data_IF_927506149662
#
_entry.id   IF_927506149662
#
_cell.length_a   1.000
_cell.length_b   1.000
_cell.length_c   1.000
_cell.angle_alpha   90.00
_cell.angle_beta   90.00
_cell.angle_gamma   90.00
#
_symmetry.space_group_name_H-M   'P 1'
#
loop_
_entity.id
_entity.type
_entity.pdbx_description
1 polymer ?
#
# COMPACT_ATOMS: atom_id res chain seq x y z
N UNK A 1 7.85 12.67 23.50
CA UNK A 1 6.69 13.27 23.89
C UNK A 1 6.68 13.87 22.14
N UNK A 2 7.41 15.08 22.15
CA UNK A 2 7.23 15.36 20.69
C UNK A 2 7.92 14.71 19.61
N UNK A 3 7.68 13.64 19.65
CA UNK A 3 7.52 12.54 18.50
C UNK A 3 5.79 12.47 18.21
N UNK A 4 4.98 12.11 19.40
CA UNK A 4 3.31 12.28 19.26
C UNK A 4 2.63 13.48 18.80
N UNK A 5 3.41 14.45 19.21
CA UNK A 5 2.96 15.39 18.82
C UNK A 5 2.99 15.37 17.41
N UNK A 6 4.01 15.11 16.94
CA UNK A 6 4.51 15.37 15.50
C UNK A 6 3.59 14.36 14.76
N UNK A 7 3.32 13.12 14.99
CA UNK A 7 2.79 12.67 14.26
C UNK A 7 0.96 12.96 14.47
N UNK A 8 0.35 13.47 15.70
CA UNK A 8 -1.08 13.77 15.35
C UNK A 8 -1.09 14.67 14.48
N UNK A 9 0.33 15.93 14.51
CA UNK A 9 -0.79 17.14 13.16
C UNK A 9 -0.34 16.72 11.98
N UNK A 10 0.57 15.48 11.70
CA UNK A 10 0.51 14.61 10.06
C UNK A 10 -0.58 14.06 10.14
N UNK A 11 -1.33 13.81 10.89
CA UNK A 11 -2.56 12.99 10.89
C UNK A 11 -3.86 13.98 10.75
N UNK A 12 -3.74 14.86 12.01
CA UNK A 12 -4.43 16.48 11.28
C UNK A 12 -4.60 16.83 9.84
N UNK A 13 -3.48 16.92 9.51
CA UNK A 13 -3.25 17.32 8.46
C UNK A 13 -3.82 17.06 7.08
N UNK A 14 -3.25 15.28 7.34
CA UNK A 14 -3.67 14.44 6.22
C UNK A 14 -5.22 14.57 6.40
N UNK A 15 -6.04 14.22 6.81
CA UNK A 15 -7.25 14.00 6.97
C UNK A 15 -7.93 15.98 6.59
N UNK A 16 -7.52 16.89 7.48
CA UNK A 16 -7.75 18.54 6.66
C UNK A 16 -8.02 18.18 5.11
N UNK A 17 -6.62 17.28 4.55
CA UNK A 17 -6.79 17.39 2.87
C UNK A 17 -7.76 16.72 2.49
N UNK A 18 -7.51 15.50 3.13
CA UNK A 18 -9.22 14.52 2.86
C UNK A 18 -10.39 14.87 2.89
N UNK A 19 -10.71 15.67 4.16
CA UNK A 19 -11.95 16.59 3.77
C UNK A 19 -12.14 17.61 2.69
N UNK A 20 -11.08 18.45 3.05
CA UNK A 20 -10.89 19.53 1.59
C UNK A 20 -11.46 19.11 0.63
N UNK A 21 -10.46 17.93 -0.19
CA UNK A 21 -10.56 17.16 -1.54
C UNK A 21 -11.90 16.20 -1.56
N UNK A 22 -12.42 15.42 -0.38
CA UNK A 22 -13.97 15.11 -0.41
C UNK A 22 -14.78 15.88 -0.90
N UNK A 23 -14.76 17.20 -0.15
CA UNK A 23 -15.92 18.20 -1.19
C UNK A 23 -15.84 18.22 -2.61
N UNK A 24 -14.89 17.94 -3.35
CA UNK A 24 -14.70 18.66 -4.48
C UNK A 24 -15.24 16.85 -5.53
N UNK A 25 -15.60 15.42 -4.99
CA UNK A 25 -15.95 14.60 -5.77
C UNK A 25 -17.73 14.75 -5.63
N UNK A 26 -17.79 14.40 -6.84
CA UNK A 26 -19.01 14.51 -7.27
C UNK A 26 -19.84 13.27 -7.60
N UNK A 27 -19.06 12.66 -8.38
CA UNK A 27 -19.54 11.58 -9.24
C UNK A 27 -18.56 10.52 -8.76
N UNK A 28 -19.16 8.98 -8.99
CA UNK A 28 -18.47 7.38 -8.83
C UNK A 28 -17.16 7.76 -9.48
N UNK A 29 -16.99 8.13 -10.76
CA UNK A 29 -16.32 8.23 -11.63
C UNK A 29 -15.13 8.91 -11.38
N UNK A 30 -15.10 10.26 -10.41
CA UNK A 30 -14.26 11.37 -10.27
C UNK A 30 -13.70 10.54 -8.26
N UNK A 31 -14.60 9.65 -7.50
CA UNK A 31 -14.34 9.18 -6.23
C UNK A 31 -13.08 7.92 -7.28
N UNK A 32 -13.30 6.57 -8.00
CA UNK A 32 -13.14 5.81 -8.25
C UNK A 32 -11.56 6.15 -8.96
N UNK A 33 -11.54 6.87 -10.29
CA UNK A 33 -10.34 7.00 -11.21
C UNK A 33 -10.49 8.53 -11.20
N UNK A 34 -10.70 9.21 -10.33
CA UNK A 34 -10.15 10.98 -10.16
C UNK A 34 -10.75 11.56 -11.68
N UNK A 35 -11.71 11.06 -11.90
CA UNK A 35 -12.33 11.47 -13.68
C UNK A 35 -11.39 11.18 -14.70
N UNK A 36 -10.41 10.60 -14.62
CA UNK A 36 -9.08 10.81 -15.23
C UNK A 36 -8.15 11.39 -15.65
N UNK A 37 -8.33 12.20 -15.15
CA UNK A 37 -7.78 14.00 -15.09
C UNK A 37 -6.20 14.45 -14.71
N UNK A 38 -6.04 12.94 -14.20
CA UNK A 38 -4.43 13.08 -13.25
C UNK A 38 -3.30 12.94 -14.14
N UNK A 39 -2.95 13.83 -14.10
CA UNK A 39 -1.34 13.84 -14.46
C UNK A 39 -0.23 12.27 -14.41
N UNK A 40 0.44 11.74 -15.35
CA UNK A 40 1.28 10.53 -15.63
C UNK A 40 2.29 10.99 -14.06
N UNK A 41 2.86 12.37 -13.95
CA UNK A 41 3.40 11.63 -12.83
C UNK A 41 2.86 11.82 -11.43
N UNK A 42 1.46 12.33 -11.31
CA UNK A 42 0.79 12.19 -10.17
C UNK A 42 0.38 10.72 -10.06
N UNK A 43 -0.11 10.22 -10.85
CA UNK A 43 -0.27 8.79 -11.23
C UNK A 43 0.96 7.46 -10.61
N UNK A 44 2.36 8.16 -10.88
CA UNK A 44 3.50 7.04 -10.56
C UNK A 44 3.75 7.27 -9.12
N UNK A 45 3.32 8.85 -8.66
CA UNK A 45 3.74 9.09 -7.04
C UNK A 45 2.55 8.41 -6.54
N UNK A 46 1.10 7.74 -6.87
CA UNK A 46 0.25 7.54 -6.13
C UNK A 46 0.29 6.00 -5.89
N UNK A 47 1.13 5.33 -6.78
CA UNK A 47 0.99 3.79 -7.09
C UNK A 47 2.38 3.90 -6.22
N UNK A 48 3.73 4.25 -5.93
CA UNK A 48 4.69 4.36 -4.95
C UNK A 48 4.09 4.48 -3.65
N UNK A 49 3.33 5.79 -3.40
CA UNK A 49 2.85 6.00 -1.93
C UNK A 49 1.78 4.26 -1.73
N UNK A 50 1.42 3.85 -2.60
CA UNK A 50 0.32 2.33 -1.83
C UNK A 50 1.40 1.32 -2.19
N UNK A 51 2.76 1.57 -3.02
CA UNK A 51 3.30 0.06 -2.63
C UNK A 51 4.37 0.23 -1.28
N UNK A 52 4.63 1.70 -1.10
CA UNK A 52 5.55 1.68 0.33
C UNK A 52 4.48 2.31 1.40
N UNK A 53 4.54 0.68 1.90
CA UNK A 53 4.11 0.90 3.48
C UNK A 53 4.69 0.75 4.61
N UNK A 54 4.28 0.81 6.06
CA UNK A 54 5.12 0.80 6.94
C UNK A 54 5.09 -1.21 7.12
N UNK A 55 4.61 -2.02 6.76
CA UNK A 55 4.33 -3.54 7.15
C UNK A 55 5.45 -3.69 5.57
N UNK A 56 5.64 -3.29 4.35
CA UNK A 56 6.88 -3.33 3.52
C UNK A 56 7.91 -2.64 4.03
N UNK A 57 8.00 -1.45 4.53
CA UNK A 57 9.26 -1.26 5.04
C UNK A 57 9.75 -2.15 6.77
N UNK A 58 9.25 -2.36 7.41
CA UNK A 58 9.29 -3.37 8.51
C UNK A 58 9.30 -4.81 8.09
N UNK A 59 8.31 -5.68 7.17
CA UNK A 59 8.66 -6.60 6.81
C UNK A 59 10.02 -6.84 6.30
N UNK A 60 9.90 -5.97 4.70
CA UNK A 60 11.29 -6.36 3.65
C UNK A 60 12.72 -5.70 4.71
N UNK A 61 12.73 -4.85 6.12
CA UNK A 61 13.60 -4.86 7.07
C UNK A 61 14.15 -6.09 7.86
N UNK A 62 13.01 -6.59 8.54
CA UNK A 62 13.31 -7.86 9.19
C UNK A 62 13.57 -9.20 8.26
N UNK A 63 13.11 -9.08 7.17
CA UNK A 63 13.82 -10.49 6.29
C UNK A 63 15.16 -10.10 6.02
N UNK A 64 15.38 -8.71 5.69
CA UNK A 64 16.70 -8.78 5.45
C UNK A 64 17.75 -8.98 6.39
N UNK A 65 17.25 -8.98 7.59
CA UNK A 65 18.04 -9.04 9.10
C UNK A 65 18.64 -10.50 8.87
N UNK A 66 17.27 -11.41 8.22
CA UNK A 66 17.05 -12.71 8.90
C UNK A 66 17.91 -13.70 7.64
N UNK A 67 18.03 -13.41 6.20
CA UNK A 67 18.32 -13.58 5.23
C UNK A 67 19.38 -12.98 4.20
N UNK A 68 19.75 -12.15 4.92
CA UNK A 68 20.75 -10.93 4.47
C UNK A 68 20.25 -10.34 2.66
N UNK A 69 21.28 -10.28 2.02
CA UNK A 69 20.96 -10.05 0.51
C UNK A 69 20.05 -10.60 -0.11
N UNK A 70 19.87 -12.12 0.17
CA UNK A 70 18.81 -12.78 -0.66
C UNK A 70 17.23 -12.26 -0.36
N UNK A 71 17.13 -11.59 0.56
CA UNK A 71 15.71 -10.72 0.74
C UNK A 71 15.26 -9.98 -0.19
N UNK A 72 16.23 -9.54 -1.15
CA UNK A 72 16.34 -8.19 -2.60
C UNK A 72 15.17 -9.10 -3.62
N UNK A 73 15.56 -10.49 -3.78
CA UNK A 73 14.48 -11.50 -4.69
C UNK A 73 13.20 -10.84 -4.68
N UNK A 74 12.69 -10.84 -3.30
CA UNK A 74 11.05 -10.24 -3.26
C UNK A 74 10.93 -9.07 -3.96
N UNK A 75 11.57 -7.93 -3.30
CA UNK A 75 11.03 -6.34 -4.34
C UNK A 75 11.79 -6.69 -5.89
N UNK A 76 12.76 -7.12 -6.02
CA UNK A 76 13.28 -7.90 -7.31
C UNK A 76 12.06 -8.60 -8.32
N UNK A 77 11.73 -9.24 -7.64
CA UNK A 77 10.94 -10.23 -8.47
C UNK A 77 9.51 -9.50 -9.03
N UNK A 78 8.68 -8.57 -7.79
CA UNK A 78 7.36 -7.62 -7.64
C UNK A 78 7.93 -6.35 -8.76
N UNK A 79 9.25 -6.16 -8.81
CA UNK A 79 9.41 -4.66 -9.93
C UNK A 79 9.07 -5.38 -11.55
N UNK A 80 9.84 -6.76 -12.05
CA UNK A 80 9.85 -7.20 -13.03
C UNK A 80 8.18 -7.46 -13.05
N UNK A 81 7.54 -7.86 -12.07
CA UNK A 81 5.99 -8.46 -12.12
C UNK A 81 5.26 -7.11 -12.66
N UNK A 82 5.27 -5.42 -12.23
CA UNK A 82 5.25 -4.89 -12.52
C UNK A 82 5.40 -4.39 -13.93
N UNK A 83 6.71 -4.40 -14.34
CA UNK A 83 6.91 -4.39 -15.56
C UNK A 83 5.93 -5.26 -17.11
N UNK A 84 5.99 -6.25 -16.87
CA UNK A 84 5.21 -7.35 -17.40
C UNK A 84 3.69 -7.17 -17.09
N UNK A 85 2.93 -5.94 -16.06
CA UNK A 85 1.32 -6.17 -15.63
C UNK A 85 1.36 -5.01 -16.68
N UNK A 86 2.82 -4.20 -16.74
CA UNK A 86 2.35 -2.34 -17.31
C UNK A 86 1.75 -2.53 -19.03
N UNK A 87 1.92 -4.01 -19.26
CA UNK A 87 2.04 -4.62 -20.72
C UNK A 87 0.65 -4.85 -21.10
N UNK A 88 -0.22 -5.71 -20.52
CA UNK A 88 -1.66 -5.78 -19.91
C UNK A 88 -2.02 -4.71 -19.46
N UNK A 89 -1.69 -3.91 -18.78
CA UNK A 89 -2.44 -2.59 -18.40
C UNK A 89 -2.92 -1.93 -19.34
N UNK A 90 -2.60 -1.44 -20.61
CA UNK A 90 -2.80 -0.76 -21.90
C UNK A 90 -4.11 -1.73 -22.28
N UNK A 91 -4.21 -2.90 -22.02
CA UNK A 91 -5.43 -3.27 -22.60
C UNK A 91 -6.52 -3.95 -21.82
N UNK A 92 -6.12 -3.80 -20.75
CA UNK A 92 -7.14 -3.58 -19.16
C UNK A 92 -8.02 -1.89 -19.23
N UNK A 93 -7.29 -0.92 -19.53
CA UNK A 93 -7.48 0.52 -19.69
C UNK A 93 -8.51 0.37 -20.69
N UNK A 94 -8.20 -0.33 -22.01
CA UNK A 94 -9.55 0.07 -22.63
C UNK A 94 -10.90 -0.61 -22.70
N UNK A 95 -10.78 -2.09 -21.39
CA UNK A 95 -12.18 -2.08 -20.76
C UNK A 95 -12.50 -0.96 -19.98
N UNK A 96 -13.72 -0.49 -20.07
CA UNK A 96 -14.34 1.06 -18.92
C UNK A 96 -14.55 0.28 -17.99
N UNK A 97 -14.01 -0.49 -17.32
CA UNK A 97 -14.52 -0.62 -16.13
C UNK A 97 -14.37 0.05 -14.91
N UNK A 98 -14.45 0.10 -13.74
CA UNK A 98 -14.18 0.62 -12.01
C UNK A 98 -13.37 -0.29 -10.88
N UNK A 99 -13.52 -1.78 -11.62
CA UNK A 99 -13.12 -2.49 -10.51
C UNK A 99 -12.27 -3.90 -11.03
N UNK A 100 -11.24 -3.88 -10.98
CA UNK A 100 -10.62 -5.17 -11.40
C UNK A 100 -11.72 -6.92 -11.61
N UNK A 101 -12.45 -6.83 -10.55
CA UNK A 101 -13.35 -8.10 -10.31
C UNK A 101 -14.75 -7.24 -11.58
N UNK A 102 -15.23 -6.33 -11.92
CA UNK A 102 -15.63 -6.18 -12.98
C UNK A 102 -15.41 -6.49 -14.54
N UNK A 103 -13.97 -6.77 -14.33
CA UNK A 103 -13.23 -6.92 -15.67
C UNK A 103 -13.21 -8.29 -15.75
N UNK A 104 -12.83 -8.92 -14.72
CA UNK A 104 -12.80 -10.87 -14.48
C UNK A 104 -14.63 -10.87 -14.71
N UNK A 105 -15.46 -10.00 -13.93
CA UNK A 105 -16.84 -10.44 -14.52
C UNK A 105 -17.13 -10.65 -15.81
N UNK A 106 -17.31 -9.23 -16.53
CA UNK A 106 -17.25 -9.14 -18.11
C UNK A 106 -16.78 -10.31 -18.86
N UNK A 107 -15.60 -11.05 -18.50
CA UNK A 107 -15.40 -11.83 -19.29
C UNK A 107 -15.50 -13.35 -18.85
N UNK A 108 -15.44 -13.50 -17.39
CA UNK A 108 -16.28 -14.86 -17.11
C UNK A 108 -17.19 -14.50 -16.47
N UNK A 109 -18.46 -14.11 -16.43
CA UNK A 109 -19.65 -13.99 -15.32
C UNK A 109 -19.81 -13.83 -14.39
N UNK A 110 -20.89 -13.73 -13.75
CA UNK A 110 -21.28 -12.90 -12.47
C UNK A 110 -20.55 -13.62 -11.32
N UNK A 111 -20.46 -15.11 -11.59
CA UNK A 111 -19.86 -16.27 -10.48
C UNK A 111 -18.18 -15.76 -10.62
N UNK A 112 -17.48 -16.00 -11.28
CA UNK A 112 -16.14 -15.43 -11.44
C UNK A 112 -15.89 -13.97 -10.46
N UNK A 113 -16.93 -12.87 -11.17
CA UNK A 113 -17.07 -11.59 -10.61
C UNK A 113 -17.02 -11.69 -9.02
N UNK A 114 -17.80 -12.61 -8.48
CA UNK A 114 -18.57 -12.39 -6.68
C UNK A 114 -17.16 -13.56 -5.85
N UNK A 115 -16.44 -14.39 -7.00
CA UNK A 115 -15.26 -14.94 -6.13
C UNK A 115 -14.18 -14.22 -6.53
N UNK A 116 -13.65 -13.27 -7.29
CA UNK A 116 -12.92 -12.20 -7.16
C UNK A 116 -12.94 -11.21 -6.16
N UNK A 117 -14.23 -10.84 -5.95
CA UNK A 117 -14.63 -9.51 -4.98
C UNK A 117 -14.33 -10.18 -3.48
N UNK A 118 -14.76 -11.59 -3.08
CA UNK A 118 -14.26 -11.95 -2.20
C UNK A 118 -12.71 -12.20 -1.76
N UNK A 119 -12.09 -12.85 -2.62
CA UNK A 119 -10.72 -12.99 -3.15
C UNK A 119 -10.15 -11.63 -2.38
N UNK A 120 -10.46 -10.58 -3.13
CA UNK A 120 -9.92 -9.31 -3.11
C UNK A 120 -9.97 -8.74 -2.04
N UNK A 121 -11.10 -8.57 -0.96
CA UNK A 121 -11.86 -8.30 0.49
C UNK A 121 -10.64 -9.15 1.45
N UNK A 122 -10.75 -10.14 1.23
CA UNK A 122 -9.64 -11.17 2.82
C UNK A 122 -8.46 -10.90 2.00
N UNK A 123 -7.93 -10.67 1.04
CA UNK A 123 -6.36 -10.05 0.87
C UNK A 123 -6.42 -8.66 1.23
N UNK A 124 -7.17 -7.90 1.06
CA UNK A 124 -6.93 -6.40 1.58
C UNK A 124 -6.60 -6.63 3.03
N UNK A 125 -8.01 -7.36 3.91
CA UNK A 125 -8.02 -7.58 5.16
C UNK A 125 -6.47 -8.32 5.66
N UNK A 126 -5.74 -9.22 4.80
CA UNK A 126 -4.52 -9.57 5.46
C UNK A 126 -3.97 -8.15 4.98
N UNK A 127 -3.57 -7.66 3.81
CA UNK A 127 -2.99 -6.22 3.87
C UNK A 127 -3.13 -5.35 4.74
N UNK A 128 -4.17 -4.81 5.25
CA UNK A 128 -4.37 -3.87 6.34
C UNK A 128 -4.33 -4.42 7.77
N UNK A 129 -4.34 -5.65 8.04
CA UNK A 129 -3.73 -6.51 9.47
C UNK A 129 -2.45 -5.71 9.67
N UNK A 130 -1.58 -6.54 8.75
CA UNK A 130 0.13 -6.16 8.77
C UNK A 130 0.37 -5.28 8.40
N UNK A 131 -0.30 -4.25 8.56
CA UNK A 131 -0.22 -2.92 7.90
C UNK A 131 -0.52 -1.97 9.58
N UNK A 132 -1.17 -1.98 10.30
CA UNK A 132 -1.52 -1.75 11.37
C UNK A 132 -0.99 -2.06 12.39
N UNK A 133 -0.26 -3.80 12.62
CA UNK A 133 0.58 -4.43 13.30
C UNK A 133 1.51 -3.68 13.27
N UNK A 134 2.51 -3.49 12.11
CA UNK A 134 3.54 -2.72 11.81
C UNK A 134 3.84 -1.25 12.74
N UNK A 135 2.78 -0.65 11.58
CA UNK A 135 2.21 0.73 12.64
C UNK A 135 2.47 0.65 14.18
N UNK A 136 1.79 -0.02 14.93
CA UNK A 136 1.48 -0.01 16.26
C UNK A 136 2.93 -0.54 16.66
N UNK A 137 4.01 -1.39 16.34
CA UNK A 137 5.30 -1.58 17.03
C UNK A 137 5.93 -0.21 17.16
N UNK A 138 5.87 0.29 15.38
CA UNK A 138 6.78 2.05 15.89
C UNK A 138 5.78 2.24 16.83
N UNK A 139 4.57 2.29 17.35
CA UNK A 139 4.01 2.81 18.25
C UNK A 139 5.04 2.81 20.02
N UNK A 140 4.87 1.46 20.01
CA UNK A 140 5.31 1.12 20.92
C UNK A 140 6.78 1.16 21.47
N UNK A 141 7.33 1.10 20.52
CA UNK A 141 8.91 2.33 20.61
C UNK A 141 8.81 3.63 20.58
N UNK A 142 8.03 4.34 20.22
CA UNK A 142 8.11 5.73 20.70
C UNK A 142 7.11 5.98 22.24
N UNK A 143 6.89 5.48 22.03
CA UNK A 143 5.83 5.65 23.84
C UNK A 143 6.64 4.70 24.82
N UNK A 144 7.97 4.22 24.26
CA UNK A 144 8.71 3.47 25.50
C UNK A 144 8.15 1.95 26.32
N UNK A 145 7.09 1.65 25.97
CA UNK A 145 6.83 0.45 26.21
C UNK A 145 7.59 -0.73 25.71
N UNK A 146 8.07 -1.11 24.56
CA UNK A 146 9.09 -1.51 23.79
C UNK A 146 10.80 -0.89 23.91
N UNK A 147 11.64 -1.82 24.51
CA UNK A 147 12.99 -1.25 24.65
C UNK A 147 13.35 -0.84 23.12
N UNK A 148 13.97 0.64 22.95
CA UNK A 148 14.64 0.55 21.77
C UNK A 148 15.83 -0.68 21.67
N UNK A 149 15.69 -1.24 20.13
CA UNK A 149 16.84 -1.48 19.88
C UNK A 149 18.17 -0.77 19.35
N UNK A 150 18.53 -0.77 20.64
CA UNK A 150 19.89 0.23 20.46
C UNK A 150 21.58 -0.88 19.90
N UNK A 151 21.74 -1.19 18.70
CA UNK A 151 22.60 -1.59 18.40
C UNK A 151 23.80 -1.13 18.97
N UNK A 152 24.64 -2.33 19.75
CA UNK A 152 25.85 -1.97 20.76
C UNK A 152 26.71 -1.89 19.26
N UNK A 153 28.17 -1.24 19.51
CA UNK A 153 29.28 -1.65 18.47
C UNK A 153 29.52 -3.01 18.15
N UNK A 154 29.48 -3.70 19.80
CA UNK A 154 29.73 -5.01 19.56
C UNK A 154 28.74 -6.21 19.58
N UNK A 155 27.50 -5.98 18.55
CA UNK A 155 26.54 -6.49 18.06
C UNK A 155 26.76 -7.04 16.59
N UNK A 156 27.42 -8.01 16.64
CA UNK A 156 27.78 -8.78 15.79
C UNK A 156 26.49 -8.94 14.08
N UNK A 157 26.19 -8.14 13.39
CA UNK A 157 25.24 -8.32 12.51
C UNK A 157 25.54 -9.01 11.62
N UNK A 158 25.61 -10.15 12.03
CA UNK A 158 25.61 -11.71 10.93
C UNK A 158 24.04 -12.10 10.57
#
# INVERSE_FOLDING_TARGET
MTYLIAIFIYLLLLTGIGIYKSRQVKTQADFAVAGRTLSPWIMVCTMLAVWIGTGSIVGNAGKTYEVGMAAFFLPLGTFVGMILLSFIAKRARNIEALSVPEIIGRRFGNTARLLAVIALVIAYMVIVSYQFNAGGMVLEVIAGKKDKVALKADDILT
#
